data_IF_082113420226
#
_entry.id   IF_082113420226
#
_cell.length_a   1.000
_cell.length_b   1.000
_cell.length_c   1.000
_cell.angle_alpha   90.00
_cell.angle_beta   90.00
_cell.angle_gamma   90.00
#
_symmetry.space_group_name_H-M   'P 1'
#
loop_
_entity.id
_entity.type
_entity.pdbx_description
1 polymer ?
#
# COMPACT_ATOMS: atom_id res chain seq x y z
N UNK A 1 1.97 7.08 -28.41
CA UNK A 1 1.18 6.35 -27.67
C UNK A 1 1.43 7.38 -26.48
N UNK A 2 -0.20 7.09 -25.65
CA UNK A 2 -0.65 8.10 -24.32
C UNK A 2 0.42 7.75 -23.05
N UNK A 3 1.12 8.44 -22.33
CA UNK A 3 1.71 8.51 -21.56
C UNK A 3 3.25 8.71 -21.27
N UNK A 4 3.94 8.54 -20.30
CA UNK A 4 5.39 8.41 -20.55
C UNK A 4 5.57 7.08 -19.89
N UNK A 5 6.80 6.91 -20.74
CA UNK A 5 7.71 5.15 -20.50
C UNK A 5 9.00 5.70 -20.22
N UNK A 6 9.32 5.93 -19.23
CA UNK A 6 10.51 5.72 -18.70
C UNK A 6 10.80 5.00 -17.51
N UNK A 7 12.37 4.65 -17.57
CA UNK A 7 12.55 3.82 -16.44
C UNK A 7 12.13 4.02 -14.90
N UNK A 8 11.40 5.44 -14.70
CA UNK A 8 11.30 5.68 -13.17
C UNK A 8 10.03 5.49 -12.88
N UNK A 9 8.86 4.99 -13.69
CA UNK A 9 7.79 4.34 -13.79
C UNK A 9 7.23 2.68 -13.55
N UNK A 10 9.13 2.29 -14.18
CA UNK A 10 8.51 0.51 -14.92
C UNK A 10 8.23 0.05 -13.22
N UNK A 11 8.86 0.52 -12.07
CA UNK A 11 8.90 -0.50 -10.77
C UNK A 11 7.26 -0.57 -10.12
N UNK A 12 6.95 0.68 -10.70
CA UNK A 12 5.30 1.13 -9.93
C UNK A 12 4.15 0.34 -11.18
N UNK A 13 4.64 0.04 -12.75
CA UNK A 13 4.19 -0.85 -12.93
C UNK A 13 4.17 -1.98 -12.85
N UNK A 14 5.61 -2.88 -12.01
CA UNK A 14 5.44 -4.00 -11.84
C UNK A 14 5.13 -4.27 -10.33
N UNK A 15 5.03 -3.67 -9.34
CA UNK A 15 3.87 -3.34 -8.72
C UNK A 15 2.65 -3.60 -8.46
N UNK A 16 1.80 -2.46 -9.64
CA UNK A 16 0.77 -3.43 -10.07
C UNK A 16 0.36 -4.84 -10.45
N UNK A 17 1.69 -4.84 -11.35
CA UNK A 17 1.15 -6.71 -12.31
C UNK A 17 1.13 -7.48 -10.88
N UNK A 18 2.00 -7.20 -9.92
CA UNK A 18 2.27 -8.16 -8.98
C UNK A 18 1.10 -7.81 -8.14
N UNK A 19 0.17 -6.86 -7.92
CA UNK A 19 -1.05 -6.60 -7.02
C UNK A 19 -2.31 -7.45 -7.71
N UNK A 20 -2.16 -7.11 -8.84
CA UNK A 20 -3.07 -7.96 -10.07
C UNK A 20 -3.09 -9.37 -9.79
N UNK A 21 -2.06 -9.84 -10.06
CA UNK A 21 -1.86 -11.47 -9.79
C UNK A 21 -2.12 -12.22 -8.32
N UNK A 22 -1.68 -11.30 -7.38
CA UNK A 22 -2.01 -11.40 -6.20
C UNK A 22 -3.22 -11.96 -5.85
N UNK A 23 -4.39 -10.61 -6.61
CA UNK A 23 -5.30 -10.74 -6.99
C UNK A 23 -6.19 -12.14 -7.36
N UNK A 24 -5.83 -12.60 -8.54
CA UNK A 24 -6.39 -13.75 -9.19
C UNK A 24 -5.78 -14.82 -8.48
N UNK A 25 -4.94 -15.03 -7.37
CA UNK A 25 -4.35 -15.72 -6.83
C UNK A 25 -5.38 -15.91 -4.92
N UNK A 26 -5.62 -14.95 -4.55
CA UNK A 26 -6.26 -14.99 -3.81
C UNK A 26 -7.88 -15.31 -4.01
N UNK A 27 -8.36 -15.11 -5.18
CA UNK A 27 -9.74 -15.64 -5.91
C UNK A 27 -9.84 -17.00 -6.18
N UNK A 28 -8.39 -17.65 -6.50
CA UNK A 28 -8.20 -19.03 -6.58
C UNK A 28 -8.07 -19.76 -4.83
N UNK A 29 -8.03 -19.33 -3.93
CA UNK A 29 -7.94 -19.88 -2.45
C UNK A 29 -6.60 -19.66 -1.98
N UNK A 30 -5.43 -19.04 -2.52
CA UNK A 30 -3.57 -19.33 -2.24
C UNK A 30 -3.36 -17.65 -1.74
N UNK A 31 -4.17 -17.74 -0.69
CA UNK A 31 -4.04 -16.65 0.11
C UNK A 31 -2.64 -15.94 0.83
N UNK A 32 -1.84 -17.32 1.02
CA UNK A 32 -0.73 -16.97 1.61
C UNK A 32 0.33 -15.97 -0.03
N UNK A 33 0.15 -17.08 -1.17
CA UNK A 33 1.03 -16.81 -1.61
C UNK A 33 0.07 -14.81 -2.64
N UNK A 34 -0.57 -14.79 -2.14
CA UNK A 34 -1.44 -13.30 -2.10
C UNK A 34 -1.23 -12.28 -1.02
N UNK A 35 -1.06 -12.64 0.11
CA UNK A 35 -0.17 -12.12 0.95
C UNK A 35 1.63 -11.37 0.58
N UNK A 36 2.24 -12.58 0.20
CA UNK A 36 3.42 -12.47 -0.57
C UNK A 36 3.73 -11.15 -1.43
N UNK A 37 2.08 -11.57 -2.51
CA UNK A 37 2.33 -10.51 -3.49
C UNK A 37 2.35 -9.07 -3.15
N UNK A 38 1.45 -8.71 -1.71
CA UNK A 38 0.77 -7.57 -1.34
C UNK A 38 2.08 -7.00 -0.73
N UNK A 39 3.12 -8.05 -0.03
CA UNK A 39 4.24 -7.28 0.38
C UNK A 39 5.58 -7.31 -0.35
N UNK A 40 5.40 -7.78 -1.50
CA UNK A 40 6.34 -7.79 -2.74
C UNK A 40 5.99 -5.99 -3.21
N UNK A 41 5.24 -5.52 -3.24
CA UNK A 41 4.36 -4.39 -4.27
C UNK A 41 5.01 -3.83 -3.00
N UNK A 42 4.34 -3.56 -1.73
CA UNK A 42 5.38 -2.72 -0.97
C UNK A 42 6.85 -2.33 -0.66
N UNK A 43 7.45 -3.41 -0.94
CA UNK A 43 8.66 -3.36 -1.54
C UNK A 43 8.87 -2.50 -2.82
N UNK A 44 8.49 -2.95 -4.07
CA UNK A 44 8.66 -1.91 -5.16
C UNK A 44 8.22 -0.54 -4.49
N UNK A 45 6.82 -0.62 -3.89
CA UNK A 45 6.59 1.09 -3.86
C UNK A 45 7.73 2.05 -2.98
N UNK A 46 8.39 1.22 -1.84
CA UNK A 46 9.68 1.50 -1.36
C UNK A 46 10.52 2.13 -2.14
N UNK A 47 11.10 1.38 -2.90
CA UNK A 47 12.17 1.78 -4.08
C UNK A 47 11.80 2.68 -4.97
N UNK A 48 10.80 2.77 -5.88
CA UNK A 48 10.63 3.57 -7.11
C UNK A 48 10.48 4.93 -6.57
N UNK A 49 10.10 5.34 -6.07
CA UNK A 49 10.24 7.08 -5.62
C UNK A 49 11.87 7.22 -4.92
N UNK A 50 12.74 6.35 -4.86
CA UNK A 50 14.21 6.16 -4.61
C UNK A 50 14.62 6.94 -6.21
N UNK A 51 14.04 5.96 -7.25
CA UNK A 51 14.30 5.55 -8.71
C UNK A 51 14.18 6.57 -9.04
N UNK A 52 12.56 6.97 -9.42
CA UNK A 52 12.40 8.18 -9.98
C UNK A 52 13.15 9.46 -9.54
N UNK A 53 13.69 9.78 -8.14
CA UNK A 53 14.99 10.81 -8.08
C UNK A 53 16.08 10.53 -8.72
N UNK A 54 16.54 9.45 -9.27
CA UNK A 54 17.86 9.38 -9.68
C UNK A 54 17.98 10.27 -11.05
N UNK A 55 16.34 10.27 -12.08
CA UNK A 55 16.30 10.81 -13.41
C UNK A 55 16.63 12.66 -12.96
N UNK A 56 17.15 13.18 -13.36
CA UNK A 56 17.91 14.79 -12.49
C UNK A 56 16.85 15.81 -13.93
N UNK A 57 16.78 15.24 -14.74
CA UNK A 57 16.11 15.95 -16.16
C UNK A 57 14.92 15.91 -16.39
N UNK A 58 14.01 15.81 -15.26
CA UNK A 58 12.34 15.30 -15.53
C UNK A 58 11.99 16.93 -15.70
N UNK A 59 10.84 16.64 -16.69
CA UNK A 59 9.67 18.11 -17.49
C UNK A 59 8.86 18.21 -16.10
N UNK A 60 8.27 18.82 -15.99
CA UNK A 60 6.96 19.11 -15.08
C UNK A 60 5.60 17.99 -15.37
N UNK A 61 5.55 18.12 -16.72
CA UNK A 61 4.22 16.68 -16.81
C UNK A 61 4.99 15.29 -16.65
N UNK A 62 6.17 14.74 -16.45
CA UNK A 62 6.79 13.75 -16.14
C UNK A 62 6.81 13.92 -14.60
N UNK A 63 6.81 15.36 -13.89
CA UNK A 63 6.64 14.86 -12.48
C UNK A 63 5.40 14.84 -11.90
N UNK A 64 4.47 15.63 -12.53
CA UNK A 64 2.58 15.12 -12.49
C UNK A 64 2.56 13.93 -12.88
N UNK A 65 2.55 13.28 -14.03
CA UNK A 65 2.24 11.87 -14.64
C UNK A 65 3.10 11.07 -13.71
N UNK A 66 4.57 11.41 -12.80
CA UNK A 66 4.61 10.20 -12.16
C UNK A 66 4.19 10.19 -10.39
N UNK A 67 3.26 11.02 -10.10
CA UNK A 67 3.00 11.39 -8.82
C UNK A 67 1.18 10.71 -9.18
N UNK A 68 0.55 10.68 -10.18
CA UNK A 68 -0.56 10.64 -10.78
C UNK A 68 -0.46 9.15 -10.70
N UNK A 69 0.27 8.14 -11.65
CA UNK A 69 0.34 7.23 -11.55
C UNK A 69 0.41 6.63 -10.65
N UNK A 70 1.48 6.41 -9.55
CA UNK A 70 2.46 5.97 -8.30
C UNK A 70 0.52 5.68 -7.78
N UNK A 71 0.10 6.96 -7.26
CA UNK A 71 -0.99 6.92 -6.25
C UNK A 71 -2.45 5.71 -7.03
N UNK A 72 -2.37 6.18 -8.26
CA UNK A 72 -3.59 4.98 -9.20
C UNK A 72 -2.68 3.20 -9.22
N UNK A 73 -1.74 3.16 -8.82
CA UNK A 73 -1.01 2.25 -8.56
C UNK A 73 -1.51 1.64 -7.13
N UNK A 74 -0.98 2.51 -6.62
CA UNK A 74 -1.54 2.58 -4.72
C UNK A 74 -2.31 2.13 -4.38
N UNK A 75 -3.77 2.44 -4.99
CA UNK A 75 -4.61 2.45 -4.26
C UNK A 75 -5.23 0.57 -4.86
N UNK A 76 -4.88 0.32 -5.96
CA UNK A 76 -4.78 -0.77 -6.33
C UNK A 76 -4.02 -2.35 -5.45
N UNK A 77 -2.95 -1.65 -5.22
CA UNK A 77 -1.76 -2.44 -4.40
C UNK A 77 -2.35 -2.57 -3.01
N UNK A 78 -2.74 -1.77 -2.31
CA UNK A 78 -2.88 -1.20 -0.79
C UNK A 78 -4.12 -1.06 -0.72
N UNK A 79 -4.98 -0.49 -1.33
CA UNK A 79 -6.80 -0.69 -1.43
C UNK A 79 -7.29 -1.98 -1.80
N UNK A 80 -7.54 -2.21 -2.93
CA UNK A 80 -8.50 -3.12 -3.69
C UNK A 80 -7.50 -4.69 -3.16
N UNK A 81 -6.50 -4.70 -3.17
CA UNK A 81 -5.50 -6.23 -2.66
C UNK A 81 -6.21 -6.57 -1.28
N UNK A 82 -5.54 -5.66 -0.56
CA UNK A 82 -6.16 -6.34 1.08
C UNK A 82 -7.24 -6.46 1.44
N UNK A 83 -8.49 -5.34 0.65
CA UNK A 83 -9.90 -5.51 0.74
C UNK A 83 -10.27 -7.39 0.23
N UNK A 84 -10.11 -7.23 -1.21
CA UNK A 84 -9.98 -8.62 -1.81
C UNK A 84 -9.31 -9.81 -0.90
N UNK A 85 -8.52 -9.79 -0.02
CA UNK A 85 -7.67 -10.93 0.87
C UNK A 85 -8.70 -10.98 2.11
N UNK A 86 -8.91 -9.67 2.48
CA UNK A 86 -10.22 -9.95 3.98
C UNK A 86 -10.95 -10.58 3.64
N UNK A 87 -11.99 -10.23 2.56
CA UNK A 87 -13.38 -10.71 2.25
C UNK A 87 -12.88 -12.16 2.00
N UNK A 88 -11.72 -12.81 1.16
CA UNK A 88 -11.33 -14.02 0.91
C UNK A 88 -11.29 -14.79 2.01
N UNK A 89 -10.73 -14.53 3.22
CA UNK A 89 -10.72 -15.42 4.14
C UNK A 89 -11.88 -15.17 5.48
N UNK A 90 -12.54 -14.45 5.03
CA UNK A 90 -13.84 -14.52 5.47
C UNK A 90 -14.51 -13.10 6.20
N UNK A 91 -14.41 -12.29 5.86
CA UNK A 91 -15.15 -10.87 6.18
C UNK A 91 -16.10 -10.96 5.03
N UNK A 92 -17.53 -10.88 4.97
CA UNK A 92 -18.60 -11.68 4.33
C UNK A 92 -19.69 -10.98 4.95
N UNK A 93 -19.56 -11.04 6.32
CA UNK A 93 -21.09 -10.29 7.00
C UNK A 93 -20.90 -8.52 6.76
N UNK A 94 -22.04 -8.11 7.35
CA UNK A 94 -22.33 -6.83 6.76
C UNK A 94 -21.41 -5.73 7.55
N UNK A 95 -21.47 -5.56 8.45
CA UNK A 95 -20.46 -4.64 9.43
C UNK A 95 -18.83 -5.15 8.82
N UNK A 96 -18.65 -6.02 8.71
CA UNK A 96 -17.10 -6.18 7.65
C UNK A 96 -17.14 -5.75 6.22
N UNK A 97 -18.20 -5.84 5.66
CA UNK A 97 -18.19 -5.37 4.31
C UNK A 97 -18.15 -3.35 4.73
N UNK A 98 -19.27 -3.14 5.74
CA UNK A 98 -19.14 -1.94 5.83
C UNK A 98 -17.41 -1.25 6.34
N UNK A 99 -16.48 -2.26 6.98
CA UNK A 99 -15.50 -1.78 7.18
C UNK A 99 -14.27 -1.71 6.36
N UNK A 100 -14.46 -2.62 4.95
CA UNK A 100 -13.42 -2.68 3.85
C UNK A 100 -13.66 -1.62 3.28
N UNK A 101 -15.32 -1.55 2.80
CA UNK A 101 -15.40 -0.41 2.39
C UNK A 101 -14.96 1.37 3.02
N UNK A 102 -15.11 1.08 4.48
CA UNK A 102 -14.28 2.68 4.33
C UNK A 102 -13.30 2.79 4.62
N UNK A 103 -12.41 1.29 4.90
CA UNK A 103 -11.03 1.10 4.54
C UNK A 103 -10.56 1.51 2.83
N UNK A 104 -11.00 1.38 1.73
CA UNK A 104 -11.00 1.28 0.29
C UNK A 104 -10.94 2.78 0.69
N UNK A 105 -12.05 3.93 1.25
CA UNK A 105 -12.27 4.91 0.70
C UNK A 105 -11.58 6.04 1.43
N UNK A 106 -11.09 5.33 2.45
CA UNK A 106 -9.96 6.46 3.35
C UNK A 106 -8.57 6.46 3.11
N UNK A 107 -8.20 5.08 2.08
CA UNK A 107 -7.54 5.19 1.11
C UNK A 107 -6.99 5.89 -0.02
N UNK A 108 -8.10 6.18 -0.56
CA UNK A 108 -8.55 7.11 -1.70
C UNK A 108 -8.58 8.46 -1.09
N UNK A 109 -8.79 8.81 -0.31
CA UNK A 109 -9.19 10.53 0.36
C UNK A 109 -7.67 10.51 0.74
N UNK A 110 -6.82 9.19 1.06
CA UNK A 110 -5.50 9.98 1.59
C UNK A 110 -4.35 10.36 0.39
N UNK A 111 -4.60 8.97 -0.69
CA UNK A 111 -3.97 9.37 -1.75
C UNK A 111 -4.43 10.77 -2.37
N UNK A 112 -5.46 11.21 -2.36
CA UNK A 112 -5.85 12.34 -3.28
C UNK A 112 -5.19 13.43 -2.41
N UNK A 113 -5.44 14.02 -1.53
CA UNK A 113 -4.63 14.42 -0.55
C UNK A 113 -3.35 14.86 -0.97
N UNK A 114 -2.43 13.58 -0.37
CA UNK A 114 -1.04 13.49 -0.74
C UNK A 114 -0.73 14.24 -2.38
N UNK A 115 -1.35 13.97 -3.52
CA UNK A 115 -1.18 14.21 -4.61
C UNK A 115 -0.89 15.70 -4.64
N UNK A 116 -2.41 16.50 -3.99
CA UNK A 116 -2.67 17.48 -4.01
C UNK A 116 -1.24 18.31 -3.36
N UNK A 117 -0.81 18.33 -1.95
CA UNK A 117 0.64 18.13 -1.08
C UNK A 117 1.31 18.42 -1.95
N UNK A 118 1.64 16.92 -2.31
CA UNK A 118 2.98 16.80 -3.58
C UNK A 118 3.35 17.65 -4.67
N UNK A 119 1.97 17.97 -5.50
CA UNK A 119 2.18 19.41 -6.38
C UNK A 119 2.32 20.75 -5.48
N UNK A 120 1.81 21.06 -4.72
CA UNK A 120 1.66 22.15 -3.97
C UNK A 120 3.64 22.66 -3.71
N UNK A 121 4.05 21.27 -2.90
CA UNK A 121 5.57 21.21 -2.45
C UNK A 121 6.51 21.00 -3.89
N UNK A 122 6.24 20.67 -4.70
CA UNK A 122 6.96 20.80 -6.03
C UNK A 122 7.05 22.19 -6.52
N UNK A 123 6.33 22.87 -6.64
CA UNK A 123 6.29 24.15 -7.08
C UNK A 123 7.13 25.25 -5.70
N UNK A 124 6.99 24.62 -5.11
CA UNK A 124 7.54 26.04 -3.95
C UNK A 124 9.08 25.67 -3.72
N UNK A 125 9.11 24.01 -3.29
CA UNK A 125 10.76 23.70 -3.00
C UNK A 125 11.08 22.48 -3.49
N UNK A 126 12.51 22.32 -3.77
CA UNK A 126 13.05 20.77 -3.83
C UNK A 126 13.27 19.58 -3.05
N UNK A 127 13.70 20.32 -1.66
CA UNK A 127 13.73 19.93 -0.40
C UNK A 127 12.99 18.58 -0.03
N UNK A 128 13.41 17.33 0.52
CA UNK A 128 12.86 16.30 0.85
C UNK A 128 11.86 16.18 1.85
N UNK A 129 10.28 15.93 1.97
CA UNK A 129 9.97 15.63 3.45
C UNK A 129 10.21 15.35 4.45
N UNK A 130 10.59 15.20 5.67
CA UNK A 130 10.96 14.74 6.97
C UNK A 130 9.94 13.96 7.87
N UNK A 131 8.66 14.69 7.60
CA UNK A 131 7.55 14.21 8.10
C UNK A 131 6.31 13.73 6.79
N UNK A 132 5.64 12.54 6.99
CA UNK A 132 4.47 12.53 7.04
C UNK A 132 3.14 12.82 8.20
N UNK A 133 1.97 13.54 7.20
CA UNK A 133 0.95 13.35 8.00
C UNK A 133 -0.19 12.40 7.85
N UNK A 134 -0.53 11.51 8.70
CA UNK A 134 -0.85 10.50 9.03
C UNK A 134 -0.30 9.15 8.66
N UNK A 135 -0.83 7.81 8.76
CA UNK A 135 0.21 6.57 8.25
C UNK A 135 -0.15 6.78 6.95
N UNK A 136 1.10 5.83 6.41
CA UNK A 136 1.07 5.45 4.48
C UNK A 136 0.42 4.24 4.25
N UNK A 137 -0.43 4.33 2.97
CA UNK A 137 -1.24 3.46 2.71
C UNK A 137 -0.71 2.18 2.43
N UNK A 138 0.68 2.52 2.31
CA UNK A 138 1.22 1.27 1.98
C UNK A 138 1.86 0.35 3.28
N UNK A 139 1.76 0.56 4.72
CA UNK A 139 2.10 0.10 5.48
C UNK A 139 0.82 -1.05 5.77
N UNK A 140 -0.09 -1.63 5.29
CA UNK A 140 -0.68 -2.61 5.09
C UNK A 140 0.03 -3.51 4.35
N UNK A 141 1.05 -3.43 3.82
CA UNK A 141 1.97 -4.07 3.59
C UNK A 141 2.97 -4.93 4.49
N UNK A 142 2.48 -4.70 5.12
CA UNK A 142 3.53 -5.18 6.56
C UNK A 142 2.93 -5.53 7.70
N UNK A 143 1.21 -4.66 7.70
CA UNK A 143 0.17 -4.95 9.04
C UNK A 143 -0.45 -6.67 8.45
N UNK A 144 -0.85 -6.59 7.46
CA UNK A 144 -1.93 -8.18 7.25
C UNK A 144 -1.01 -9.23 7.09
N UNK A 145 0.04 -9.20 6.33
CA UNK A 145 0.97 -10.06 6.72
C UNK A 145 1.10 -10.79 7.67
N UNK A 146 1.82 -9.98 8.44
CA UNK A 146 1.90 -10.02 10.41
C UNK A 146 0.92 -10.34 10.72
N UNK A 147 -0.08 -10.05 10.97
CA UNK A 147 -1.58 -10.39 11.61
C UNK A 147 -2.24 -11.87 10.65
N UNK A 148 -1.64 -11.97 9.59
CA UNK A 148 -2.33 -13.48 8.59
C UNK A 148 -0.99 -14.29 9.34
N UNK A 149 0.10 -14.13 9.58
CA UNK A 149 1.04 -15.23 10.60
C UNK A 149 0.52 -15.20 11.69
N UNK A 150 0.14 -14.69 12.40
CA UNK A 150 -0.72 -14.71 13.34
C UNK A 150 -1.76 -15.80 13.44
N UNK A 151 -2.16 -15.92 12.29
CA UNK A 151 -3.93 -16.56 12.70
C UNK A 151 -3.40 -17.81 13.36
N UNK A 152 -2.44 -18.88 13.13
CA UNK A 152 -2.82 -19.85 13.93
C UNK A 152 -2.76 -19.98 15.24
N UNK A 153 -2.25 -18.97 16.09
CA UNK A 153 -2.51 -18.47 17.37
C UNK A 153 -4.00 -17.74 17.75
N UNK A 154 -5.08 -18.22 17.40
CA UNK A 154 -6.38 -17.94 17.41
C UNK A 154 -7.46 -18.83 16.46
N UNK A 155 -8.48 -18.88 17.59
CA UNK A 155 -9.72 -19.10 17.00
C UNK A 155 -10.08 -18.90 15.72
N UNK A 156 -10.64 -19.33 14.60
CA UNK A 156 -10.93 -18.31 13.35
C UNK A 156 -11.80 -17.59 13.94
N UNK A 157 -12.75 -17.54 14.46
CA UNK A 157 -13.63 -16.70 14.99
C UNK A 157 -13.37 -15.09 15.27
N UNK A 158 -12.32 -15.27 16.54
CA UNK A 158 -11.74 -14.68 16.85
C UNK A 158 -10.42 -13.95 16.09
N UNK A 159 -10.17 -14.31 15.19
CA UNK A 159 -9.42 -14.29 14.12
C UNK A 159 -10.06 -13.20 13.05
N UNK A 160 -11.09 -13.67 12.40
CA UNK A 160 -11.96 -12.80 11.62
C UNK A 160 -12.10 -11.21 12.85
N UNK A 161 -12.93 -11.20 14.17
CA UNK A 161 -12.75 -10.04 14.39
C UNK A 161 -12.17 -8.94 14.89
N UNK A 162 -10.66 -9.95 15.33
CA UNK A 162 -9.05 -9.12 15.32
C UNK A 162 -8.79 -8.30 14.09
N UNK A 163 -9.10 -9.27 12.49
CA UNK A 163 -9.09 -8.96 11.29
C UNK A 163 -10.02 -7.30 10.81
N UNK A 164 -10.81 -7.32 11.44
CA UNK A 164 -12.12 -6.38 11.19
C UNK A 164 -11.66 -5.00 11.79
N UNK A 165 -11.08 -5.57 13.07
CA UNK A 165 -10.54 -4.31 14.02
C UNK A 165 -9.30 -3.82 13.06
N UNK A 166 -8.33 -4.06 13.01
CA UNK A 166 -7.41 -4.14 12.62
C UNK A 166 -7.22 -2.77 11.12
N UNK A 167 -7.97 -3.41 10.19
CA UNK A 167 -8.56 -3.23 9.18
C UNK A 167 -9.38 -1.70 9.45
N UNK A 168 -10.24 -1.78 10.26
CA UNK A 168 -10.66 -0.55 10.72
C UNK A 168 -9.88 1.04 11.05
N UNK A 169 -9.53 0.23 12.11
CA UNK A 169 -8.06 1.37 13.21
C UNK A 169 -7.19 1.49 11.90
N UNK A 170 -6.80 0.41 10.89
CA UNK A 170 -5.91 1.42 9.76
C UNK A 170 -6.64 2.52 9.01
N UNK A 171 -7.83 2.12 8.61
CA UNK A 171 -8.56 3.26 7.57
C UNK A 171 -8.68 4.36 8.36
N UNK A 172 -9.06 4.52 10.00
CA UNK A 172 -9.04 5.64 10.89
C UNK A 172 -7.77 6.40 10.70
N UNK A 173 -6.56 5.27 10.73
CA UNK A 173 -5.39 5.51 10.80
C UNK A 173 -5.16 6.46 9.45
N UNK A 174 -5.46 6.26 8.26
CA UNK A 174 -5.28 7.30 6.79
C UNK A 174 -5.81 8.39 6.91
N UNK A 175 -6.95 8.72 7.51
CA UNK A 175 -7.43 9.71 7.56
C UNK A 175 -6.60 11.20 8.69
N UNK A 176 -6.57 10.51 9.64
CA UNK A 176 -6.07 10.84 11.09
C UNK A 176 -4.67 11.81 11.14
N UNK A 177 -5.01 12.94 11.08
CA UNK A 177 -4.10 14.01 10.67
C UNK A 177 -2.57 13.89 12.15
N UNK A 178 -2.05 12.98 12.41
CA UNK A 178 -0.85 13.33 13.03
C UNK A 178 0.49 13.17 11.97
N UNK A 179 1.70 13.84 12.94
CA UNK A 179 3.02 13.44 12.51
C UNK A 179 3.07 12.38 12.39
N UNK A 180 4.20 11.48 11.40
CA UNK A 180 4.52 10.00 11.39
C UNK A 180 5.75 10.46 10.80
N UNK A 181 6.58 10.38 11.90
CA UNK A 181 8.26 9.92 11.48
C UNK A 181 9.05 9.44 9.94
N UNK A 182 9.25 10.00 9.31
CA UNK A 182 9.87 8.89 7.61
C UNK A 182 10.26 7.90 8.41
N UNK A 183 9.96 6.70 7.69
CA UNK A 183 10.75 5.27 8.00
C UNK A 183 11.64 4.96 8.02
N UNK A 184 12.74 4.65 8.77
CA UNK A 184 14.17 4.29 8.55
C UNK A 184 14.60 3.39 7.67
N UNK A 185 15.95 3.07 7.44
CA UNK A 185 16.59 1.66 6.95
C UNK A 185 15.50 0.56 7.88
N UNK A 186 15.60 0.92 9.19
CA UNK A 186 15.51 -0.32 10.14
C UNK A 186 13.97 -0.81 9.26
N UNK A 187 13.33 -0.34 8.95
CA UNK A 187 11.68 -0.60 9.27
C UNK A 187 11.68 -1.05 7.39
N UNK A 188 12.29 -0.66 6.66
CA UNK A 188 13.35 -1.38 5.17
C UNK A 188 13.31 -2.90 5.45
N UNK A 189 14.61 -3.64 6.28
CA UNK A 189 14.86 -4.53 6.55
C UNK A 189 13.78 -5.26 7.80
N UNK A 190 12.73 -4.72 8.55
CA UNK A 190 11.53 -5.10 8.90
C UNK A 190 10.63 -5.92 7.51
N UNK A 191 10.44 -4.99 6.86
CA UNK A 191 9.22 -5.07 5.69
C UNK A 191 10.22 -6.24 4.79
N UNK A 192 11.36 -6.34 4.73
CA UNK A 192 12.37 -7.36 3.66
C UNK A 192 12.44 -8.65 4.64
N UNK A 193 12.34 -8.68 6.14
CA UNK A 193 12.24 -10.06 7.11
C UNK A 193 11.25 -10.17 7.39
N UNK A 194 9.75 -9.42 6.73
CA UNK A 194 8.23 -10.11 6.68
C UNK A 194 7.76 -10.94 5.76
N UNK A 195 8.71 -9.92 4.53
CA UNK A 195 8.32 -10.86 3.33
C UNK A 195 9.08 -12.19 3.43
N UNK A 196 10.24 -12.24 3.49
CA UNK A 196 11.10 -13.40 3.55
C UNK A 196 10.56 -14.90 4.69
N UNK A 197 10.00 -14.16 5.74
CA UNK A 197 9.08 -15.31 6.69
C UNK A 197 7.93 -15.15 5.98
N UNK A 198 7.38 -14.53 5.15
CA UNK A 198 6.08 -14.85 4.53
C UNK A 198 5.83 -16.31 3.41
N UNK A 199 7.40 -16.37 2.61
CA UNK A 199 7.53 -17.10 1.82
C UNK A 199 7.84 -18.21 2.21
N UNK A 200 8.68 -18.57 3.58
CA UNK A 200 8.79 -20.01 4.18
C UNK A 200 7.68 -20.44 5.05
#
# INVERSE_FOLDING_TARGET
MIGFYDYTVVLTYISMMISVYGITLCMDGHFKRAIVCLALSGLCDMFDGKIARTKKNRTDEEKCFGIQIDSLCDIVCFGILPIVICYKIGITDVIGLVCLMIYGLAGLIRLAFYNVKEQIRQNETSENRKYYQGMPITSISVILPILYMLRPAFPDNVFLIVLKVVVFITALLFVTNFKFKKPNNLMLSVLVFVVAMAVI
#
